data_IF_156804648275
#
_entry.id   IF_156804648275
#
_cell.length_a   1.000
_cell.length_b   1.000
_cell.length_c   1.000
_cell.angle_alpha   90.00
_cell.angle_beta   90.00
_cell.angle_gamma   90.00
#
_symmetry.space_group_name_H-M   'P 1'
#
loop_
_entity.id
_entity.type
_entity.pdbx_description
1 polymer ?
#
# COMPACT_ATOMS: atom_id res chain seq x y z
N UNK A 1 -54.55 -27.86 -38.55
CA UNK A 1 -54.85 -26.44 -39.35
C UNK A 1 -53.17 -25.94 -38.13
N UNK A 2 -51.80 -26.54 -39.22
CA UNK A 2 -50.63 -25.80 -38.77
C UNK A 2 -50.30 -24.25 -38.75
N UNK A 3 -50.15 -23.87 -37.64
CA UNK A 3 -49.65 -22.61 -37.42
C UNK A 3 -48.73 -22.16 -38.14
N UNK A 4 -48.50 -20.91 -39.31
CA UNK A 4 -47.56 -20.71 -40.21
C UNK A 4 -46.23 -20.37 -38.96
N UNK A 5 -45.13 -20.58 -39.54
CA UNK A 5 -44.08 -20.86 -38.42
C UNK A 5 -43.77 -18.69 -38.45
N UNK A 6 -43.63 -18.25 -38.03
CA UNK A 6 -43.46 -16.97 -37.83
C UNK A 6 -41.88 -16.33 -38.32
N UNK A 7 -42.14 -16.03 -39.25
CA UNK A 7 -40.35 -15.26 -40.11
C UNK A 7 -39.98 -14.62 -39.62
N UNK A 8 -40.51 -13.41 -38.44
CA UNK A 8 -39.75 -12.67 -37.30
C UNK A 8 -39.05 -14.10 -36.18
N UNK A 9 -39.00 -14.81 -36.23
CA UNK A 9 -38.74 -15.80 -34.98
C UNK A 9 -37.35 -16.37 -35.97
N UNK A 10 -37.88 -17.19 -37.16
CA UNK A 10 -36.36 -17.52 -38.18
C UNK A 10 -35.08 -16.34 -38.22
N UNK A 11 -35.88 -15.86 -38.16
CA UNK A 11 -34.71 -14.48 -38.83
C UNK A 11 -34.15 -14.17 -37.67
N UNK A 12 -34.61 -13.76 -36.40
CA UNK A 12 -34.02 -13.28 -35.07
C UNK A 12 -32.90 -15.01 -34.77
N UNK A 13 -33.00 -15.84 -34.95
CA UNK A 13 -32.60 -17.16 -34.73
C UNK A 13 -31.61 -17.18 -35.62
N UNK A 14 -31.27 -16.84 -36.71
CA UNK A 14 -30.45 -16.56 -37.99
C UNK A 14 -29.21 -15.67 -37.16
N UNK A 15 -30.07 -14.62 -37.11
CA UNK A 15 -28.85 -13.20 -36.72
C UNK A 15 -28.07 -13.61 -35.27
N UNK A 16 -29.03 -14.24 -34.61
CA UNK A 16 -28.03 -15.41 -33.46
C UNK A 16 -27.18 -15.64 -33.31
N UNK A 17 -27.41 -16.86 -34.33
CA UNK A 17 -25.95 -18.00 -34.78
C UNK A 17 -25.53 -17.32 -35.58
N UNK A 18 -25.51 -15.76 -36.30
CA UNK A 18 -24.33 -15.10 -37.00
C UNK A 18 -23.37 -14.64 -35.94
N UNK A 19 -23.90 -13.76 -34.64
CA UNK A 19 -23.19 -13.20 -33.54
C UNK A 19 -22.41 -14.17 -33.00
N UNK A 20 -23.20 -15.20 -32.73
CA UNK A 20 -22.61 -16.33 -31.88
C UNK A 20 -21.47 -16.95 -32.85
N UNK A 21 -21.18 -17.16 -34.03
CA UNK A 21 -20.17 -17.33 -34.88
C UNK A 21 -19.41 -16.34 -35.12
N UNK A 22 -19.49 -14.98 -35.09
CA UNK A 22 -18.95 -13.90 -35.04
C UNK A 22 -17.76 -13.99 -33.89
N UNK A 23 -18.74 -14.28 -32.41
CA UNK A 23 -17.97 -14.05 -31.13
C UNK A 23 -17.08 -15.23 -30.90
N UNK A 24 -17.27 -16.51 -31.33
CA UNK A 24 -16.44 -17.92 -31.48
C UNK A 24 -15.23 -17.43 -31.89
N UNK A 25 -15.04 -16.83 -33.58
CA UNK A 25 -13.88 -16.15 -34.24
C UNK A 25 -13.21 -15.55 -33.59
N UNK A 26 -13.54 -14.32 -33.04
CA UNK A 26 -13.01 -13.00 -32.49
C UNK A 26 -12.10 -13.90 -31.42
N UNK A 27 -12.97 -15.39 -30.43
CA UNK A 27 -12.14 -15.85 -29.26
C UNK A 27 -11.15 -16.43 -29.86
N UNK A 28 -11.31 -17.47 -31.12
CA UNK A 28 -9.97 -18.41 -31.44
C UNK A 28 -9.33 -17.07 -31.90
N UNK A 29 -9.56 -16.12 -32.39
CA UNK A 29 -7.81 -15.34 -32.74
C UNK A 29 -7.29 -14.77 -31.75
N UNK A 30 -8.42 -14.43 -30.36
CA UNK A 30 -7.26 -14.31 -29.35
C UNK A 30 -6.58 -15.03 -28.91
N UNK A 31 -6.89 -16.36 -28.44
CA UNK A 31 -6.40 -17.58 -28.23
C UNK A 31 -4.91 -17.69 -29.61
N UNK A 32 -5.23 -17.76 -30.29
CA UNK A 32 -4.35 -17.92 -32.10
C UNK A 32 -3.11 -17.00 -31.04
N UNK A 33 -3.43 -15.45 -30.78
CA UNK A 33 -2.46 -14.41 -30.66
C UNK A 33 -1.74 -14.40 -29.09
N UNK A 34 -2.64 -15.13 -28.10
CA UNK A 34 -1.62 -15.49 -26.66
C UNK A 34 -0.97 -16.76 -27.41
N UNK A 35 -1.16 -17.88 -27.49
CA UNK A 35 -0.35 -18.91 -28.31
C UNK A 35 1.00 -18.93 -29.22
N UNK A 36 0.64 -17.54 -30.30
CA UNK A 36 1.90 -17.13 -30.84
C UNK A 36 2.54 -16.04 -29.97
N UNK A 37 2.03 -15.29 -28.53
CA UNK A 37 3.14 -14.76 -27.64
C UNK A 37 3.59 -15.30 -26.70
N UNK A 38 2.92 -16.46 -26.70
CA UNK A 38 3.39 -17.87 -25.29
C UNK A 38 4.29 -18.07 -26.22
N UNK A 39 4.57 -18.68 -27.29
CA UNK A 39 5.05 -19.41 -27.60
C UNK A 39 6.66 -18.68 -28.11
N UNK A 40 6.53 -17.74 -28.10
CA UNK A 40 7.91 -17.24 -28.36
C UNK A 40 9.00 -16.77 -26.79
N UNK A 41 10.16 -17.51 -27.47
CA UNK A 41 11.38 -17.25 -26.55
C UNK A 41 11.14 -15.70 -26.36
N UNK A 42 10.99 -15.70 -25.21
CA UNK A 42 11.19 -14.23 -24.75
C UNK A 42 12.25 -13.37 -24.48
N UNK A 43 13.42 -14.61 -24.44
CA UNK A 43 14.97 -14.11 -24.69
C UNK A 43 15.23 -14.06 -22.58
N UNK A 44 14.65 -14.46 -22.16
CA UNK A 44 14.41 -14.22 -20.64
C UNK A 44 15.23 -15.25 -20.15
N UNK A 45 16.10 -15.25 -20.02
CA UNK A 45 16.50 -16.50 -18.97
C UNK A 45 16.51 -16.41 -17.99
N UNK A 46 16.00 -17.41 -17.39
CA UNK A 46 15.78 -17.73 -15.93
C UNK A 46 17.04 -16.63 -15.32
N UNK A 47 16.96 -16.21 -14.11
CA UNK A 47 17.75 -15.26 -13.24
C UNK A 47 18.79 -16.33 -12.62
N UNK A 48 20.34 -16.19 -12.17
CA UNK A 48 20.76 -17.04 -12.01
C UNK A 48 20.68 -16.99 -10.38
N UNK A 49 20.88 -18.30 -9.73
CA UNK A 49 20.80 -18.72 -8.32
C UNK A 49 21.13 -17.08 -7.43
N UNK A 50 22.51 -16.66 -7.90
CA UNK A 50 23.18 -15.67 -7.17
C UNK A 50 22.30 -14.32 -7.68
N UNK A 51 21.60 -13.93 -8.62
CA UNK A 51 20.53 -13.03 -8.86
C UNK A 51 19.64 -13.13 -7.69
N UNK A 52 18.99 -14.15 -7.49
CA UNK A 52 18.27 -14.42 -6.66
C UNK A 52 18.34 -14.08 -4.94
N UNK A 53 19.57 -14.54 -5.11
CA UNK A 53 20.22 -14.28 -3.25
C UNK A 53 20.55 -12.64 -2.97
N UNK A 54 20.53 -12.19 -4.05
CA UNK A 54 21.16 -10.76 -4.15
C UNK A 54 20.05 -10.22 -4.10
N UNK A 55 18.80 -10.44 -4.71
CA UNK A 55 17.21 -9.50 -4.36
C UNK A 55 17.27 -9.84 -2.53
N UNK A 56 17.21 -11.15 -2.33
CA UNK A 56 17.04 -11.39 -1.16
C UNK A 56 17.59 -10.64 -0.08
N UNK A 57 19.17 -10.31 -0.30
CA UNK A 57 19.85 -9.63 0.14
C UNK A 57 19.17 -8.03 0.67
N UNK A 58 18.93 -7.35 -0.91
CA UNK A 58 18.56 -6.23 -0.98
C UNK A 58 17.00 -6.06 -0.25
N UNK A 59 16.28 -6.68 -0.42
CA UNK A 59 14.71 -6.77 0.12
C UNK A 59 15.35 -7.03 1.53
N UNK A 60 16.09 -7.39 1.87
CA UNK A 60 16.41 -7.63 3.81
C UNK A 60 16.55 -5.92 4.11
N UNK A 61 18.07 -5.96 3.64
CA UNK A 61 18.29 -4.22 3.61
C UNK A 61 17.18 -3.03 3.66
N UNK A 62 16.32 -3.18 2.27
CA UNK A 62 15.55 -2.10 2.70
C UNK A 62 14.29 -2.54 3.65
N UNK A 63 13.76 -3.88 3.86
CA UNK A 63 13.00 -3.69 5.39
C UNK A 63 13.25 -3.77 6.35
N UNK A 64 15.10 -3.10 7.00
CA UNK A 64 15.85 -2.73 7.81
C UNK A 64 15.67 -1.14 7.61
N UNK A 65 15.75 -0.56 6.26
CA UNK A 65 15.97 0.70 6.48
C UNK A 65 14.29 1.51 6.20
N UNK A 66 13.37 0.83 6.03
CA UNK A 66 12.18 0.68 6.38
C UNK A 66 11.45 0.96 7.50
N UNK A 67 11.86 0.01 8.40
CA UNK A 67 11.58 -0.22 9.62
C UNK A 67 12.21 0.86 10.78
N UNK A 68 13.67 0.97 10.54
CA UNK A 68 13.91 2.25 11.31
C UNK A 68 13.42 3.57 10.88
N UNK A 69 13.18 3.87 9.46
CA UNK A 69 12.12 4.67 9.48
C UNK A 69 10.86 5.21 9.82
N UNK A 70 10.05 4.08 10.15
CA UNK A 70 9.14 3.46 10.41
C UNK A 70 8.57 3.84 12.07
N UNK A 71 9.43 3.60 12.84
CA UNK A 71 9.94 3.74 14.11
C UNK A 71 10.28 5.34 14.49
N UNK A 72 10.81 5.79 13.92
CA UNK A 72 11.00 7.41 13.53
C UNK A 72 9.56 7.87 13.42
N UNK A 73 8.79 7.58 12.71
CA UNK A 73 7.77 7.85 12.11
C UNK A 73 6.88 8.05 13.05
N UNK A 74 6.62 6.99 13.83
CA UNK A 74 5.80 6.24 15.13
C UNK A 74 6.66 7.11 16.11
N UNK A 75 7.78 7.14 16.64
CA UNK A 75 8.01 8.28 17.38
C UNK A 75 7.87 9.85 17.44
N UNK A 76 8.04 10.02 16.06
CA UNK A 76 7.37 11.86 15.90
C UNK A 76 6.04 11.90 16.07
N UNK A 77 5.03 11.24 16.03
CA UNK A 77 3.44 10.91 16.15
C UNK A 77 3.38 10.62 17.61
N UNK A 78 3.99 10.45 18.36
CA UNK A 78 3.76 10.04 20.34
C UNK A 78 4.52 11.22 20.93
N UNK A 79 6.11 11.63 20.40
CA UNK A 79 6.66 12.40 21.18
C UNK A 79 5.97 13.84 21.07
N UNK A 80 5.86 14.62 21.87
CA UNK A 80 5.28 15.95 21.54
C UNK A 80 6.82 17.15 21.30
N UNK A 81 6.47 17.64 20.10
CA UNK A 81 7.49 18.37 19.55
C UNK A 81 9.03 18.40 18.81
N UNK A 82 8.56 16.76 18.56
CA UNK A 82 9.61 15.49 18.19
C UNK A 82 9.21 16.12 16.40
N UNK A 83 8.53 16.23 15.80
CA UNK A 83 7.66 16.18 14.73
C UNK A 83 8.95 16.86 13.49
N UNK A 84 9.47 17.98 13.61
CA UNK A 84 10.61 18.12 12.88
C UNK A 84 11.85 17.92 13.06
N UNK A 85 12.29 17.44 14.05
CA UNK A 85 13.77 17.23 14.48
C UNK A 85 13.43 15.40 14.29
N UNK A 86 13.03 14.57 14.59
CA UNK A 86 12.62 13.31 13.74
C UNK A 86 12.85 12.77 12.54
N UNK A 87 12.06 13.80 12.04
CA UNK A 87 11.79 14.04 10.61
C UNK A 87 12.49 15.31 9.75
N UNK A 88 13.24 16.30 10.09
CA UNK A 88 14.69 16.68 9.61
C UNK A 88 16.09 15.30 9.77
N UNK A 89 15.47 15.08 8.26
CA UNK A 89 16.46 13.83 7.51
C UNK A 89 17.84 13.91 7.92
N UNK A 90 18.47 13.25 8.38
CA UNK A 90 20.08 12.65 7.93
C UNK A 90 19.72 12.93 5.98
N UNK A 91 20.60 13.68 5.23
CA UNK A 91 20.36 13.37 3.75
C UNK A 91 20.27 11.97 3.75
N UNK A 92 19.17 11.92 2.84
CA UNK A 92 19.23 10.33 2.54
C UNK A 92 20.25 10.43 1.75
N UNK A 93 21.02 8.94 2.02
CA UNK A 93 22.50 8.24 1.69
C UNK A 93 22.90 7.83 0.46
N UNK A 94 21.55 6.83 0.17
CA UNK A 94 21.37 5.56 -0.53
C UNK A 94 20.00 5.69 -1.08
N UNK A 95 20.14 4.90 -2.32
CA UNK A 95 18.94 4.11 -2.83
C UNK A 95 18.02 3.27 -2.19
N UNK A 96 18.68 3.01 -1.63
CA UNK A 96 17.55 1.77 -0.39
C UNK A 96 16.92 2.76 0.63
N UNK A 97 17.72 3.58 1.33
CA UNK A 97 16.54 4.81 2.03
C UNK A 97 15.93 5.92 1.26
N UNK A 98 15.86 6.14 -0.06
CA UNK A 98 15.83 6.68 -0.88
C UNK A 98 13.87 5.65 -0.86
N UNK A 99 13.84 4.34 -1.50
CA UNK A 99 12.37 3.66 -1.76
C UNK A 99 12.31 3.64 -0.20
N UNK A 100 12.73 3.44 0.83
CA UNK A 100 12.54 3.23 1.94
C UNK A 100 11.68 4.53 2.23
N UNK A 101 11.89 5.80 2.29
CA UNK A 101 11.52 6.88 1.98
C UNK A 101 9.95 7.10 1.44
N UNK A 102 9.97 7.15 -0.05
CA UNK A 102 9.18 6.88 -0.83
C UNK A 102 7.77 5.67 -0.24
N UNK A 103 8.37 4.66 0.15
CA UNK A 103 7.16 3.70 0.64
C UNK A 103 6.33 4.11 1.70
N UNK A 104 7.02 4.84 2.11
CA UNK A 104 6.28 5.47 3.62
C UNK A 104 5.85 7.37 4.01
N UNK A 105 6.33 7.59 2.43
CA UNK A 105 5.89 8.81 1.93
C UNK A 105 4.44 9.79 2.71
N UNK A 106 3.28 8.62 2.22
CA UNK A 106 2.39 8.75 2.60
C UNK A 106 1.60 8.45 4.05
N UNK A 107 2.79 8.00 5.07
CA UNK A 107 2.33 7.67 6.48
C UNK A 107 3.08 8.87 7.01
N UNK A 108 3.81 9.98 7.21
CA UNK A 108 4.30 11.00 7.33
C UNK A 108 3.08 11.84 8.23
N UNK A 109 3.18 12.29 9.11
CA UNK A 109 1.93 13.54 9.67
C UNK A 109 2.82 14.91 9.13
N UNK A 110 1.76 15.46 8.49
CA UNK A 110 2.18 17.26 7.66
C UNK A 110 2.30 17.95 8.70
N UNK A 111 1.41 18.06 9.68
CA UNK A 111 1.29 18.92 10.71
C UNK A 111 1.21 18.44 11.55
N UNK A 112 1.74 19.21 13.14
CA UNK A 112 1.67 18.70 14.71
C UNK A 112 -0.04 18.17 14.97
N UNK A 113 -1.06 18.94 14.80
CA UNK A 113 -1.84 18.50 14.86
C UNK A 113 -2.28 17.33 14.84
N UNK A 114 -1.88 16.49 13.40
CA UNK A 114 -1.58 15.07 12.99
C UNK A 114 -1.20 13.86 14.28
N UNK A 115 -0.25 14.69 15.14
CA UNK A 115 0.41 13.76 16.41
C UNK A 115 -0.42 13.71 17.70
N UNK A 116 -0.04 12.72 18.11
CA UNK A 116 -0.70 12.58 19.72
C UNK A 116 0.19 13.75 20.94
N UNK A 117 0.95 13.76 20.72
CA UNK A 117 2.32 14.08 21.35
C UNK A 117 1.16 15.32 21.98
N UNK A 118 1.11 16.40 21.12
CA UNK A 118 0.22 17.71 21.65
C UNK A 118 -0.92 17.30 22.52
N UNK A 119 -1.89 16.81 22.67
CA UNK A 119 -2.75 15.87 23.49
C UNK A 119 -2.59 15.68 24.21
N UNK A 120 -1.32 14.42 24.12
CA UNK A 120 -1.12 14.01 25.83
C UNK A 120 -0.40 14.71 26.30
N UNK A 121 0.56 15.92 26.34
CA UNK A 121 0.93 17.33 26.89
C UNK A 121 -0.20 17.89 27.48
N UNK A 122 -1.36 17.87 26.56
CA UNK A 122 -2.64 18.63 26.88
C UNK A 122 -3.35 18.11 28.27
N UNK A 123 -3.46 16.77 28.20
CA UNK A 123 -3.95 15.66 29.41
C UNK A 123 -3.18 15.93 30.40
N UNK A 124 -1.79 16.05 30.58
CA UNK A 124 -0.67 15.53 31.59
C UNK A 124 -0.70 17.22 32.11
N UNK A 125 -1.60 18.55 31.54
CA UNK A 125 -1.31 20.02 32.11
C UNK A 125 -2.64 20.23 32.27
N UNK A 126 -3.86 19.08 32.42
CA UNK A 126 -4.93 19.37 32.89
C UNK A 126 -4.92 18.54 34.28
N UNK A 127 -4.46 17.66 34.69
CA UNK A 127 -4.09 16.88 35.53
C UNK A 127 -3.26 17.11 36.44
N UNK A 128 -2.43 17.97 36.19
CA UNK A 128 -1.22 18.49 37.02
C UNK A 128 -1.97 19.13 38.07
N UNK A 129 -3.03 20.17 38.44
CA UNK A 129 -3.22 20.87 39.35
C UNK A 129 -4.30 19.79 40.17
N UNK A 130 -4.58 18.36 39.78
CA UNK A 130 -5.35 17.06 40.68
C UNK A 130 -4.42 16.36 41.32
N UNK A 131 -3.18 16.60 40.83
CA UNK A 131 -1.75 15.88 41.58
C UNK A 131 -1.18 17.10 43.19
N UNK A 132 -1.57 18.05 42.31
CA UNK A 132 -0.81 18.90 43.08
C UNK A 132 -1.61 19.08 45.04
N UNK A 133 -3.21 18.77 44.27
CA UNK A 133 -4.42 18.65 45.74
C UNK A 133 -4.29 17.61 46.39
N UNK A 134 -3.81 16.04 45.62
CA UNK A 134 -3.96 14.84 46.06
C UNK A 134 -2.79 14.48 47.09
N UNK A 135 -0.99 15.58 46.32
CA UNK A 135 -0.02 15.52 47.32
C UNK A 135 -0.28 16.26 49.00
N UNK A 136 -0.82 17.47 48.98
CA UNK A 136 -1.08 18.62 49.82
C UNK A 136 -2.02 17.72 50.89
N UNK A 137 -2.73 16.91 50.45
CA UNK A 137 -3.75 16.17 51.18
C UNK A 137 -3.20 15.03 52.57
N UNK A 138 -2.27 14.34 51.64
CA UNK A 138 -1.04 13.45 52.37
C UNK A 138 -0.28 14.40 53.20
N UNK A 139 0.55 15.50 53.62
CA UNK A 139 1.33 16.14 54.13
C UNK A 139 0.22 16.93 55.32
N UNK A 140 -1.06 16.57 55.79
CA UNK A 140 -2.03 17.24 56.46
C UNK A 140 -2.69 16.30 57.79
N UNK A 141 -1.62 15.17 57.70
CA UNK A 141 -1.96 13.97 59.03
C UNK A 141 -0.52 14.27 59.80
N UNK A 142 -0.49 15.15 60.34
CA UNK A 142 0.32 15.31 61.84
C UNK A 142 -0.69 15.39 62.96
#
# INVERSE_FOLDING_TARGET
MSKPADPTFAISQIRLLDAAHDVIQRFRSSINAYEVANGRTTGCDMPSWMRWQQDARDLRDLNGATMGMAARIVLAMVVPGSHPTLLASKRIANDKEQMAYDLLEKTWPKEMEDTWGPMAVNMLNVMAPVGKILLRKRGIRQ
#
